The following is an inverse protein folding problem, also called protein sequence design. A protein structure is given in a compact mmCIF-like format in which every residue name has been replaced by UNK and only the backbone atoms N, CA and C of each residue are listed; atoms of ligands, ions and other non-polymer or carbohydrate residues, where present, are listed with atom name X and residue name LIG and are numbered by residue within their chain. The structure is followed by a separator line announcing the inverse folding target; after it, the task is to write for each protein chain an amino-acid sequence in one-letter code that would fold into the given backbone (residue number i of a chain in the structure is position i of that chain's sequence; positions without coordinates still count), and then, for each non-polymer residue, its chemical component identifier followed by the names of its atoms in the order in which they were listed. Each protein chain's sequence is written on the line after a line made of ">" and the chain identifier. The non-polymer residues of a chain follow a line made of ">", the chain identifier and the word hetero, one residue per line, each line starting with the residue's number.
data_IF_572232402743
#
_entry.id   IF_572232402743
#
_cell.length_a   1.000
_cell.length_b   1.000
_cell.length_c   1.000
_cell.angle_alpha   90.00
_cell.angle_beta   90.00
_cell.angle_gamma   90.00
#
_symmetry.space_group_name_H-M   'P 1'
#
loop_
_entity.id
_entity.type
_entity.pdbx_description
1 polymer ?
#
# COMPACT_ATOMS: atom_id res chain seq x y z
N UNK A 1 8.01 14.47 39.66
CA UNK A 1 7.54 12.92 39.19
C UNK A 1 7.55 13.12 37.32
N UNK A 2 8.04 11.64 37.36
CA UNK A 2 8.11 10.90 35.70
C UNK A 2 6.99 11.43 34.70
N UNK A 3 7.66 12.63 33.64
CA UNK A 3 6.90 12.96 32.56
C UNK A 3 5.76 12.02 32.09
N UNK A 4 4.53 11.23 32.65
CA UNK A 4 3.89 10.89 31.97
C UNK A 4 3.74 10.76 30.60
N UNK A 5 4.70 9.55 29.62
CA UNK A 5 4.72 9.23 28.20
C UNK A 5 3.63 9.73 27.34
N UNK A 6 4.18 10.91 26.71
CA UNK A 6 3.01 11.15 26.04
C UNK A 6 2.07 10.00 24.95
N UNK A 7 0.51 10.03 25.16
CA UNK A 7 0.15 9.07 25.18
C UNK A 7 -0.39 9.38 23.14
N UNK A 8 0.18 8.12 21.92
CA UNK A 8 0.25 8.58 20.68
C UNK A 8 -1.50 7.86 20.40
N UNK A 9 -2.16 8.88 19.41
CA UNK A 9 -3.37 8.86 19.04
C UNK A 9 -3.14 8.79 17.39
N UNK A 10 -3.18 7.23 17.26
CA UNK A 10 -3.21 7.18 16.03
C UNK A 10 -5.11 6.97 14.98
N UNK A 11 -5.07 7.64 14.00
CA UNK A 11 -6.35 7.27 13.31
C UNK A 11 -6.48 7.15 11.84
N UNK A 12 -6.87 5.96 11.57
CA UNK A 12 -7.00 5.41 10.16
C UNK A 12 -8.43 4.81 9.91
N UNK A 13 -8.99 5.17 8.91
CA UNK A 13 -10.20 4.71 8.23
C UNK A 13 -10.67 2.97 8.05
N UNK A 14 -9.45 2.45 8.61
CA UNK A 14 -9.34 0.74 9.00
C UNK A 14 -8.80 0.58 10.73
N UNK A 15 -9.21 -0.16 11.55
CA UNK A 15 -8.23 -0.43 12.48
C UNK A 15 -7.65 -1.81 12.74
N UNK A 16 -6.71 -1.99 13.60
CA UNK A 16 -5.67 -2.94 13.65
C UNK A 16 -6.54 -4.80 13.87
N UNK A 17 -7.48 -4.64 14.34
CA UNK A 17 -8.20 -6.15 15.20
C UNK A 17 -9.70 -5.85 14.81
N UNK A 18 -10.02 -7.49 14.05
CA UNK A 18 -11.52 -7.34 15.00
C UNK A 18 -11.76 -8.62 15.41
N UNK A 19 -12.92 -8.88 16.20
CA UNK A 19 -13.44 -9.91 16.87
C UNK A 19 -14.86 -10.66 15.61
N UNK A 20 -14.41 -11.86 15.48
CA UNK A 20 -15.16 -12.56 14.70
C UNK A 20 -15.99 -13.60 15.26
N UNK A 21 -17.10 -14.77 15.02
CA UNK A 21 -17.81 -15.40 15.63
C UNK A 21 -17.58 -16.65 14.45
N UNK A 22 -16.88 -17.32 15.02
CA UNK A 22 -17.03 -18.75 13.96
C UNK A 22 -16.99 -20.01 14.39
N UNK A 23 -18.35 -20.61 14.06
CA UNK A 23 -19.09 -21.96 15.03
C UNK A 23 -19.40 -21.58 16.40
N UNK A 24 -19.82 -20.52 16.56
CA UNK A 24 -20.41 -19.86 17.68
C UNK A 24 -18.99 -20.02 18.90
N UNK A 25 -17.79 -19.99 18.50
CA UNK A 25 -16.40 -19.54 19.10
C UNK A 25 -16.26 -17.94 18.52
N UNK A 26 -16.03 -17.21 19.68
CA UNK A 26 -15.62 -15.71 19.90
C UNK A 26 -13.69 -16.30 18.92
N UNK A 27 -13.08 -15.50 17.95
CA UNK A 27 -11.58 -15.55 18.03
C UNK A 27 -11.42 -13.59 17.40
N UNK A 28 -10.06 -13.56 18.00
CA UNK A 28 -9.44 -12.64 17.19
C UNK A 28 -8.67 -12.32 16.09
N UNK A 29 -8.90 -11.57 14.84
CA UNK A 29 -8.39 -11.35 13.87
C UNK A 29 -7.96 -9.80 14.09
N UNK A 30 -6.00 -9.93 13.22
CA UNK A 30 -5.47 -8.73 12.86
C UNK A 30 -5.42 -8.73 11.36
N UNK A 31 -5.40 -7.59 11.19
CA UNK A 31 -5.46 -6.98 9.77
C UNK A 31 -4.22 -7.19 9.59
N UNK A 32 -3.52 -7.86 8.14
CA UNK A 32 -2.12 -7.70 8.06
C UNK A 32 -2.46 -6.24 6.69
N UNK A 33 -1.25 -5.80 6.37
CA UNK A 33 -0.98 -4.40 5.93
C UNK A 33 0.22 -3.53 6.75
N UNK A 34 0.83 -3.01 5.95
CA UNK A 34 1.96 -2.07 6.47
C UNK A 34 1.91 -1.04 7.37
N UNK A 35 0.67 -0.39 7.74
CA UNK A 35 0.20 0.11 8.63
C UNK A 35 -0.37 -0.36 9.74
N UNK A 36 -0.75 -1.36 10.09
CA UNK A 36 -0.69 -2.22 10.94
C UNK A 36 0.31 -2.49 11.52
N UNK A 37 1.65 -3.22 10.18
CA UNK A 37 2.59 -3.71 10.82
C UNK A 37 3.43 -2.79 11.53
N UNK A 38 3.21 -1.45 10.83
CA UNK A 38 3.84 -0.28 11.58
C UNK A 38 3.81 0.19 12.98
N UNK A 39 2.53 0.49 13.42
CA UNK A 39 1.58 1.04 14.26
C UNK A 39 1.54 0.15 15.67
N UNK A 40 0.98 -1.19 15.34
CA UNK A 40 0.18 -1.28 16.65
C UNK A 40 1.56 -1.96 17.06
N UNK A 41 3.28 -2.48 16.81
CA UNK A 41 4.45 -2.97 17.65
C UNK A 41 4.27 -1.31 18.52
N UNK A 42 4.39 0.23 17.86
CA UNK A 42 4.21 1.19 18.18
C UNK A 42 3.68 1.87 19.87
N UNK A 43 2.28 1.20 19.27
CA UNK A 43 1.24 1.64 19.98
C UNK A 43 1.22 0.59 21.28
N UNK A 44 1.94 -0.69 21.26
CA UNK A 44 2.12 -1.64 22.20
C UNK A 44 3.05 -0.88 23.29
N UNK A 45 3.98 -0.70 22.43
CA UNK A 45 5.01 -0.17 23.22
C UNK A 45 4.95 1.64 24.02
N UNK A 46 4.22 2.13 23.76
CA UNK A 46 4.14 3.31 23.67
C UNK A 46 2.55 3.68 24.19
N UNK A 47 1.93 3.09 24.41
CA UNK A 47 0.73 3.07 25.04
C UNK A 47 -0.10 4.24 23.92
N UNK A 48 -1.79 4.37 23.91
CA UNK A 48 -2.06 4.77 23.14
C UNK A 48 -3.60 4.64 22.67
N UNK A 49 -3.77 5.54 21.85
CA UNK A 49 -5.30 5.39 21.67
C UNK A 49 -4.80 4.99 19.63
N UNK A 50 -6.01 4.02 19.09
CA UNK A 50 -5.86 3.84 17.75
C UNK A 50 -7.74 4.43 17.31
N UNK A 51 -7.92 5.12 16.70
CA UNK A 51 -9.35 5.20 16.63
C UNK A 51 -9.88 5.22 14.64
N UNK A 52 -10.33 3.92 14.69
CA UNK A 52 -10.81 3.73 13.41
C UNK A 52 -12.03 3.59 13.37
N UNK A 53 -12.98 3.98 12.00
CA UNK A 53 -14.73 3.37 11.31
C UNK A 53 -14.50 1.96 11.51
N UNK A 54 -13.51 1.16 10.58
CA UNK A 54 -13.56 -0.18 10.38
C UNK A 54 -12.75 -0.86 11.09
N UNK A 55 -13.26 -1.88 12.27
CA UNK A 55 -12.69 -3.13 12.53
C UNK A 55 -11.76 -3.72 11.19
N UNK A 56 -10.77 -4.37 11.25
CA UNK A 56 -10.04 -5.30 10.52
C UNK A 56 -11.32 -6.21 9.86
N UNK A 57 -11.23 -6.07 8.05
CA UNK A 57 -12.12 -7.15 7.48
C UNK A 57 -11.53 -7.99 6.77
N UNK A 58 -11.59 -8.98 6.87
CA UNK A 58 -11.07 -10.24 6.26
C UNK A 58 -9.44 -9.91 5.56
N UNK A 59 -9.32 -11.27 5.06
CA UNK A 59 -8.35 -11.29 3.83
C UNK A 59 -7.04 -11.12 4.09
N UNK A 60 -6.73 -10.28 4.81
CA UNK A 60 -5.40 -10.03 5.32
C UNK A 60 -5.17 -10.23 6.74
N UNK A 61 -6.31 -11.27 7.08
CA UNK A 61 -6.47 -11.34 8.64
C UNK A 61 -5.65 -12.30 9.10
N UNK A 62 -4.71 -12.39 10.33
CA UNK A 62 -4.25 -12.83 11.23
C UNK A 62 -5.17 -13.87 12.76
N UNK A 63 -5.63 -14.96 12.50
CA UNK A 63 -6.34 -15.20 13.76
C UNK A 63 -4.68 -14.92 15.16
N UNK A 64 -5.86 -14.25 16.18
CA UNK A 64 -4.63 -13.72 17.33
C UNK A 64 -5.79 -14.44 18.58
N UNK A 65 -4.91 -15.34 19.63
CA UNK A 65 -5.75 -14.78 20.93
C UNK A 65 -5.73 -13.23 21.47
N UNK A 66 -6.84 -13.46 21.64
CA UNK A 66 -7.69 -12.17 22.09
C UNK A 66 -6.43 -11.10 22.74
N UNK A 67 -6.42 -9.73 21.75
CA UNK A 67 -5.26 -9.05 21.67
C UNK A 67 -5.47 -8.05 23.61
N UNK A 68 -4.40 -8.67 24.27
CA UNK A 68 -3.95 -7.64 25.42
C UNK A 68 -3.00 -6.60 24.08
N UNK A 69 -3.89 -5.97 23.94
CA UNK A 69 -3.26 -4.27 23.15
C UNK A 69 -2.74 -3.75 24.46
N UNK A 70 -1.70 -3.35 24.28
CA UNK A 70 -0.79 -2.61 25.06
C UNK A 70 -1.03 -0.85 25.11
N UNK A 71 -2.54 -0.83 24.63
CA UNK A 71 -3.45 0.04 24.23
C UNK A 71 -4.46 0.44 23.53
N UNK A 72 -5.57 1.25 23.80
CA UNK A 72 -7.00 1.57 23.75
C UNK A 72 -7.72 1.72 22.12
N UNK A 73 -8.58 1.12 22.01
CA UNK A 73 -9.03 1.04 20.59
C UNK A 73 -10.28 1.90 20.66
N UNK A 74 -10.45 2.95 19.58
CA UNK A 74 -11.52 3.91 19.66
C UNK A 74 -12.26 3.47 18.33
N UNK A 75 -13.71 3.34 18.51
CA UNK A 75 -14.49 2.61 17.24
C UNK A 75 -14.84 3.85 16.64
N UNK A 76 -15.00 4.61 15.18
CA UNK A 76 -15.87 5.27 14.58
C UNK A 76 -17.00 5.05 14.17
N UNK A 77 -18.35 5.12 14.55
CA UNK A 77 -19.43 5.04 14.37
C UNK A 77 -20.39 6.26 12.86
N UNK A 78 -19.64 5.83 11.21
CA UNK A 78 -20.43 6.49 10.33
C UNK A 78 -21.20 5.85 9.93
N UNK A 79 -22.41 7.08 9.88
CA UNK A 79 -23.54 6.81 9.51
C UNK A 79 -23.81 6.09 8.43
N UNK A 80 -24.92 5.04 8.37
CA UNK A 80 -25.41 4.04 7.08
C UNK A 80 -25.34 4.62 5.96
N UNK A 81 -26.07 5.78 5.66
CA UNK A 81 -26.20 6.83 4.56
C UNK A 81 -25.24 7.83 4.16
N UNK A 82 -23.76 7.51 5.07
CA UNK A 82 -22.69 8.60 4.19
C UNK A 82 -21.92 7.28 4.17
N UNK A 83 -21.76 6.34 4.43
CA UNK A 83 -20.83 5.08 4.10
C UNK A 83 -20.00 4.86 3.04
N UNK A 84 -21.21 4.37 1.92
CA UNK A 84 -21.16 4.50 0.43
C UNK A 84 -20.47 5.34 -0.15
N UNK A 85 -21.45 6.93 0.68
CA UNK A 85 -20.84 8.25 -0.37
C UNK A 85 -19.23 8.07 0.30
N UNK A 86 -18.91 7.97 1.48
CA UNK A 86 -17.88 7.95 1.93
C UNK A 86 -16.72 7.62 1.29
N UNK A 87 -16.79 5.90 1.43
CA UNK A 87 -15.68 4.90 1.16
C UNK A 87 -16.07 4.81 -0.96
N UNK A 88 -16.99 4.02 -0.93
CA UNK A 88 -16.95 3.57 -2.31
C UNK A 88 -16.86 4.65 -3.50
N UNK A 89 -17.67 6.42 -2.81
CA UNK A 89 -17.54 6.84 -4.04
C UNK A 89 -16.55 8.08 -3.76
N UNK A 90 -16.61 9.23 -2.74
CA UNK A 90 -16.13 9.94 -2.88
C UNK A 90 -13.86 9.49 -2.62
N UNK A 91 -13.91 8.45 -1.68
CA UNK A 91 -12.66 8.12 -1.59
C UNK A 91 -11.76 7.04 -2.74
N UNK A 92 -12.68 5.81 -2.87
CA UNK A 92 -12.28 5.21 -3.84
C UNK A 92 -12.70 5.12 -5.40
N UNK A 93 -13.75 5.97 -5.76
CA UNK A 93 -14.16 6.51 -7.01
C UNK A 93 -13.71 7.86 -7.69
N UNK A 94 -13.28 8.95 -6.51
CA UNK A 94 -12.97 10.34 -6.81
C UNK A 94 -11.26 10.14 -6.74
N UNK A 95 -11.01 10.23 -5.16
CA UNK A 95 -9.66 10.41 -4.59
C UNK A 95 -9.00 9.34 -5.03
N UNK A 96 -8.95 8.22 -5.18
CA UNK A 96 -8.02 7.31 -5.47
C UNK A 96 -7.52 7.21 -6.94
N UNK A 97 -8.50 7.67 -7.99
CA UNK A 97 -8.44 7.09 -9.42
C UNK A 97 -7.24 9.26 -9.72
N UNK A 98 -7.81 9.96 -9.42
CA UNK A 98 -7.23 11.35 -8.94
C UNK A 98 -5.83 11.23 -8.74
N UNK A 99 -5.40 10.62 -7.17
CA UNK A 99 -4.44 10.62 -6.64
C UNK A 99 -3.58 9.80 -7.40
N UNK A 100 -4.16 8.67 -8.06
CA UNK A 100 -2.97 7.87 -8.95
C UNK A 100 -3.04 8.07 -10.27
N UNK A 101 -3.14 9.35 -11.00
CA UNK A 101 -3.13 9.82 -12.18
C UNK A 101 -4.20 9.12 -12.95
N UNK A 102 -5.09 8.53 -12.86
CA UNK A 102 -6.29 7.96 -13.75
C UNK A 102 -7.54 8.57 -13.78
N UNK A 103 -7.27 9.98 -14.35
CA UNK A 103 -8.95 11.19 -14.33
C UNK A 103 -9.80 10.42 -14.57
N UNK A 104 -9.60 9.74 -16.26
CA UNK A 104 -10.77 8.80 -16.73
C UNK A 104 -11.74 7.81 -15.97
N UNK A 105 -11.10 7.38 -14.93
CA UNK A 105 -11.55 6.04 -14.04
C UNK A 105 -12.35 7.17 -12.67
N UNK A 106 -12.31 8.45 -12.65
CA UNK A 106 -13.31 9.33 -11.59
C UNK A 106 -14.61 9.60 -12.16
N UNK A 107 -15.12 9.38 -10.92
CA UNK A 107 -16.55 9.15 -10.76
C UNK A 107 -17.32 10.65 -10.43
N UNK A 108 -16.79 12.03 -10.45
CA UNK A 108 -17.26 13.30 -10.11
C UNK A 108 -18.75 13.53 -9.39
N UNK A 109 -19.24 13.64 -10.80
CA UNK A 109 -20.58 13.81 -10.47
C UNK A 109 -21.57 13.37 -9.75
N UNK A 110 -21.36 11.67 -9.75
CA UNK A 110 -22.16 10.85 -8.64
C UNK A 110 -21.71 11.11 -7.27
N UNK A 111 -20.61 11.93 -6.82
CA UNK A 111 -19.91 11.93 -5.98
C UNK A 111 -21.03 12.78 -3.99
N UNK A 112 -21.53 12.15 -3.29
CA UNK A 112 -22.15 12.77 -2.59
C UNK A 112 -20.37 13.36 -1.74
N UNK A 113 -20.09 14.25 -1.57
CA UNK A 113 -18.90 15.17 -0.74
C UNK A 113 -19.37 15.62 0.74
N UNK A 114 -20.73 15.61 0.56
CA UNK A 114 -21.44 16.22 2.51
C UNK A 114 -21.01 14.49 3.33
N UNK A 115 -20.79 13.47 2.70
CA UNK A 115 -20.74 12.24 3.14
C UNK A 115 -19.62 11.84 3.34
N UNK A 116 -18.65 12.74 2.55
CA UNK A 116 -16.81 12.54 3.10
C UNK A 116 -16.83 13.73 4.04
N UNK A 117 -17.02 14.75 3.92
CA UNK A 117 -17.13 15.64 5.36
C UNK A 117 -17.67 15.29 6.39
N UNK A 118 -18.89 14.65 6.76
CA UNK A 118 -19.30 14.10 8.09
C UNK A 118 -19.09 12.32 8.32
N UNK A 119 -17.92 12.37 7.51
CA UNK A 119 -17.45 11.23 7.90
C UNK A 119 -16.24 11.44 8.77
N UNK A 120 -15.36 12.39 7.59
CA UNK A 120 -13.99 13.27 8.38
C UNK A 120 -14.28 13.91 9.94
N UNK A 121 -15.99 14.42 9.84
CA UNK A 121 -16.10 15.24 11.14
C UNK A 121 -16.58 13.98 12.28
N UNK A 122 -16.67 12.67 12.31
CA UNK A 122 -17.27 11.91 13.27
C UNK A 122 -15.77 11.39 13.15
N UNK A 123 -14.58 11.24 12.62
CA UNK A 123 -13.40 10.88 12.93
C UNK A 123 -13.04 11.74 13.94
N UNK A 124 -12.52 13.22 13.78
CA UNK A 124 -12.28 14.32 14.33
C UNK A 124 -12.58 14.63 15.71
N UNK A 125 -14.57 14.35 15.78
CA UNK A 125 -14.73 14.24 16.83
C UNK A 125 -14.56 13.14 17.97
N UNK A 126 -14.09 11.94 17.46
CA UNK A 126 -13.79 11.08 18.02
C UNK A 126 -12.57 11.35 18.80
N UNK A 127 -11.41 11.54 17.65
CA UNK A 127 -9.72 12.04 17.98
C UNK A 127 -9.95 12.71 18.96
N UNK A 128 -11.08 13.93 18.99
CA UNK A 128 -11.19 14.85 20.15
C UNK A 128 -10.83 14.59 21.86
N UNK A 129 -12.27 13.92 21.31
CA UNK A 129 -12.51 13.22 22.86
C UNK A 129 -11.71 11.97 23.34
N UNK A 130 -10.60 11.28 22.83
CA UNK A 130 -10.01 10.44 23.45
C UNK A 130 -8.37 10.76 23.41
N UNK A 131 -8.16 12.52 22.86
CA UNK A 131 -7.15 12.35 22.89
C UNK A 131 -6.59 13.36 24.10
N UNK A 132 -5.53 13.88 24.36
CA UNK A 132 -5.23 15.10 25.56
C UNK A 132 -4.90 16.21 24.67
N UNK A 133 -4.27 17.30 25.52
CA UNK A 133 -4.25 18.61 24.85
C UNK A 133 -2.34 18.63 24.40
N UNK A 134 -1.89 17.59 25.16
CA UNK A 134 -0.26 17.25 24.74
C UNK A 134 0.12 16.34 23.71
N UNK A 135 -1.02 15.19 23.68
CA UNK A 135 -1.18 13.32 22.92
C UNK A 135 -1.00 14.18 21.44
N UNK A 136 0.42 13.52 20.47
CA UNK A 136 0.44 13.64 19.42
C UNK A 136 -0.46 12.82 18.85
N UNK A 137 -1.16 13.59 17.97
CA UNK A 137 -2.30 12.74 16.86
C UNK A 137 -1.66 12.43 15.65
N UNK A 138 -1.55 11.63 14.80
CA UNK A 138 -1.14 10.90 13.82
C UNK A 138 -2.20 10.32 12.79
N UNK A 139 -2.71 11.08 11.52
CA UNK A 139 -3.89 10.87 10.87
C UNK A 139 -3.54 10.56 9.44
N UNK A 140 -4.03 9.01 8.91
CA UNK A 140 -3.26 8.62 7.81
C UNK A 140 -4.35 8.24 6.90
N UNK A 141 -3.96 8.90 5.71
CA UNK A 141 -4.30 8.46 4.22
C UNK A 141 -5.74 9.13 3.85
N UNK A 142 -5.93 9.34 2.74
CA UNK A 142 -6.14 10.08 1.65
C UNK A 142 -7.91 9.55 2.23
N UNK A 143 -8.36 9.06 3.10
CA UNK A 143 -9.69 8.97 3.35
C UNK A 143 -9.80 10.34 4.66
N UNK A 144 -9.06 10.81 4.80
CA UNK A 144 -9.08 11.61 6.39
C UNK A 144 -7.88 12.49 6.01
N UNK A 145 -8.50 13.22 4.79
CA UNK A 145 -7.61 14.66 4.62
C UNK A 145 -8.03 16.02 5.41
N UNK A 146 -9.82 15.77 5.48
CA UNK A 146 -10.51 17.11 6.09
C UNK A 146 -10.32 17.37 7.80
N UNK A 147 -9.81 16.12 8.47
CA UNK A 147 -9.70 15.48 9.93
C UNK A 147 -8.79 16.51 10.30
N UNK A 148 -7.44 16.52 10.07
CA UNK A 148 -6.53 17.55 10.57
C UNK A 148 -7.36 19.17 10.84
N UNK A 149 -7.21 19.73 10.06
CA UNK A 149 -7.91 20.69 10.47
C UNK A 149 -9.33 21.19 11.38
N UNK A 150 -10.42 19.86 11.19
CA UNK A 150 -11.46 19.65 12.10
C UNK A 150 -10.79 19.25 13.38
N UNK A 151 -9.84 18.48 13.75
CA UNK A 151 -8.94 18.26 15.02
C UNK A 151 -8.37 19.36 15.40
N UNK A 152 -8.02 20.55 14.81
CA UNK A 152 -7.58 21.73 14.75
C UNK A 152 -8.15 22.73 15.52
N UNK A 153 -9.34 22.80 14.56
CA UNK A 153 -10.52 23.86 15.07
C UNK A 153 -10.52 23.60 16.78
N UNK A 154 -10.63 22.56 17.10
CA UNK A 154 -11.21 22.00 18.61
C UNK A 154 -9.72 22.23 19.46
N UNK A 155 -8.72 22.16 18.80
CA UNK A 155 -7.31 21.61 19.76
C UNK A 155 -6.88 22.48 19.25
N UNK A 156 -6.04 23.80 19.26
CA UNK A 156 -5.42 24.83 18.56
C UNK A 156 -4.09 24.50 18.48
N UNK A 157 -3.45 24.03 20.07
CA UNK A 157 -2.31 23.56 19.90
C UNK A 157 -1.96 22.26 19.97
N UNK A 158 -2.68 21.11 19.36
CA UNK A 158 -2.45 20.22 19.30
C UNK A 158 -1.43 19.75 18.11
N UNK A 159 -0.50 18.66 18.41
CA UNK A 159 0.32 17.98 17.12
C UNK A 159 -0.35 17.20 16.57
N UNK A 160 -0.57 17.44 15.22
CA UNK A 160 -1.23 16.89 14.32
C UNK A 160 -0.29 16.68 13.11
N UNK A 161 0.37 15.43 13.31
CA UNK A 161 0.87 14.64 11.68
C UNK A 161 -0.57 14.35 10.93
N UNK A 162 0.01 14.34 9.39
CA UNK A 162 -1.09 13.58 8.38
C UNK A 162 -0.10 12.85 7.76
N UNK A 163 -0.20 11.56 7.29
CA UNK A 163 0.38 10.69 6.37
C UNK A 163 -0.25 9.92 5.09
N UNK A 164 0.41 10.24 3.92
CA UNK A 164 0.25 10.16 2.46
C UNK A 164 0.45 8.63 2.27
N UNK A 165 -0.46 7.32 2.31
CA UNK A 165 0.25 6.16 2.19
C UNK A 165 0.15 5.78 0.29
N UNK A 166 -0.76 6.97 -0.32
CA UNK A 166 -0.81 6.86 -1.76
C UNK A 166 -0.03 7.84 -2.52
N UNK A 167 0.52 7.61 -3.94
CA UNK A 167 0.90 8.56 -5.10
C UNK A 167 -0.02 9.75 -4.45
N UNK A 168 1.35 11.02 -4.80
CA UNK A 168 0.37 12.38 -5.19
C UNK A 168 0.40 12.85 -6.36
N UNK A 169 -0.71 13.31 -6.93
CA UNK A 169 -0.87 13.93 -8.12
C UNK A 169 0.26 15.26 -8.41
N UNK A 170 0.84 15.49 -9.72
CA UNK A 170 0.71 16.84 -10.28
C UNK A 170 -0.31 17.54 -9.87
N UNK A 171 -0.14 19.24 -9.15
CA UNK A 171 -1.30 20.38 -9.56
C UNK A 171 -1.84 20.47 -10.88
N UNK A 172 -1.61 20.15 -12.22
CA UNK A 172 -3.02 20.13 -13.36
C UNK A 172 -3.61 19.41 -13.03
N UNK A 173 -3.39 17.67 -12.39
CA UNK A 173 -4.67 16.62 -12.09
C UNK A 173 -5.30 17.33 -11.15
N UNK A 174 -5.01 17.75 -10.28
CA UNK A 174 -5.43 18.00 -8.79
C UNK A 174 -6.38 18.96 -9.04
N UNK A 175 -6.20 19.89 -10.02
CA UNK A 175 -7.43 20.87 -10.58
C UNK A 175 -8.47 20.44 -11.07
N UNK A 176 -8.80 18.64 -11.07
CA UNK A 176 -10.08 18.08 -11.80
C UNK A 176 -10.64 18.14 -10.53
N UNK A 177 -10.47 18.33 -9.33
CA UNK A 177 -10.93 17.71 -8.13
C UNK A 177 -12.18 19.11 -7.92
N UNK A 178 -13.06 18.87 -7.94
CA UNK A 178 -13.90 20.14 -7.12
C UNK A 178 -13.48 20.94 -6.10
N UNK A 179 -13.51 19.40 -5.12
CA UNK A 179 -13.23 20.45 -3.69
C UNK A 179 -11.95 20.38 -3.32
N UNK A 180 -10.31 20.69 -4.27
CA UNK A 180 -9.31 20.89 -3.85
C UNK A 180 -8.63 21.65 -3.02
N UNK A 181 -9.76 23.01 -2.79
CA UNK A 181 -9.18 23.85 -1.79
C UNK A 181 -9.59 23.22 -0.15
N UNK A 182 -10.85 23.00 0.22
CA UNK A 182 -11.28 22.00 0.99
C UNK A 182 -10.52 20.85 1.93
N UNK A 183 -10.02 20.14 0.34
CA UNK A 183 -8.70 18.96 1.01
C UNK A 183 -7.83 19.75 1.23
N UNK A 184 -6.83 20.81 0.90
CA UNK A 184 -5.61 21.12 0.89
C UNK A 184 -5.70 22.12 2.26
N UNK A 185 -6.74 22.76 2.88
CA UNK A 185 -7.33 23.65 3.87
C UNK A 185 -7.20 22.30 5.00
N UNK A 186 -8.05 21.51 4.85
CA UNK A 186 -8.20 20.16 5.75
C UNK A 186 -6.61 19.76 6.26
N UNK A 187 -5.65 19.49 5.24
CA UNK A 187 -4.23 19.31 4.91
C UNK A 187 -3.29 19.78 6.03
N UNK A 188 -3.50 21.29 5.52
CA UNK A 188 -2.97 22.53 6.48
C UNK A 188 -3.54 22.40 7.55
N UNK A 189 -4.11 21.86 8.26
CA UNK A 189 -4.64 21.89 9.68
C UNK A 189 -3.60 21.16 10.54
N UNK A 190 -2.94 20.01 9.80
CA UNK A 190 -1.58 19.28 10.76
C UNK A 190 0.03 20.03 10.70
N UNK A 191 0.05 20.18 11.54
CA UNK A 191 1.52 20.81 11.80
C UNK A 191 2.96 19.97 11.19
N UNK A 192 2.42 18.69 10.82
CA UNK A 192 3.75 17.56 9.94
C UNK A 192 2.87 17.03 8.85
N UNK A 193 3.40 17.00 7.64
CA UNK A 193 2.51 16.36 6.41
C UNK A 193 3.65 15.02 6.22
N UNK A 194 3.69 14.27 5.70
CA UNK A 194 4.28 13.14 5.45
C UNK A 194 3.74 12.09 3.68
N UNK A 195 4.70 12.00 2.73
CA UNK A 195 4.73 11.58 1.85
C UNK A 195 5.29 10.40 1.24
N UNK A 196 5.53 9.02 0.38
CA UNK A 196 6.48 8.57 0.42
C UNK A 196 7.93 8.88 -0.04
N UNK A 197 7.75 9.94 -0.76
CA UNK A 197 8.83 10.00 -2.00
C UNK A 197 9.03 11.85 -1.84
N UNK A 198 10.21 12.15 -2.31
CA UNK A 198 10.64 13.87 -2.72
C UNK A 198 9.72 14.20 -3.93
N UNK A 199 9.09 13.43 -4.63
CA UNK A 199 8.32 13.98 -6.05
C UNK A 199 7.20 14.42 -5.46
N UNK A 200 6.28 13.37 -4.03
CA UNK A 200 5.24 13.91 -3.86
C UNK A 200 4.99 15.05 -3.01
N UNK A 201 5.88 14.88 -2.22
CA UNK A 201 6.06 16.23 -1.29
C UNK A 201 6.78 17.74 -2.50
N UNK A 202 7.30 17.29 -3.54
CA UNK A 202 6.85 18.35 -4.33
C UNK A 202 5.38 18.78 -4.85
N UNK A 203 4.66 17.67 -5.88
CA UNK A 203 3.69 17.90 -6.19
C UNK A 203 2.51 18.62 -4.97
N UNK A 204 2.70 18.10 -3.63
CA UNK A 204 1.91 18.47 -2.70
C UNK A 204 1.97 20.62 -2.68
N UNK A 205 3.59 20.14 -2.36
CA UNK A 205 3.56 21.83 -2.58
C UNK A 205 3.18 22.59 -3.49
N UNK A 206 3.03 22.47 -4.61
CA UNK A 206 2.97 23.01 -5.60
C UNK A 206 1.34 23.12 -6.41
N UNK A 207 0.48 21.78 -5.58
CA UNK A 207 -1.04 21.81 -5.71
C UNK A 207 -1.19 23.01 -4.44
N UNK A 208 -0.80 23.26 -3.57
CA UNK A 208 -0.83 24.41 -2.38
C UNK A 208 -0.86 25.93 -3.16
N UNK A 209 0.81 26.24 -3.53
CA UNK A 209 0.95 27.00 -4.46
C UNK A 209 0.00 27.96 -5.43
N UNK A 210 -0.53 26.79 -5.99
CA UNK A 210 -1.66 27.17 -7.30
C UNK A 210 -2.73 27.66 -6.56
N UNK A 211 -3.49 26.74 -5.64
CA UNK A 211 -4.73 26.35 -5.19
C UNK A 211 -4.84 27.13 -3.83
N UNK A 212 -4.15 27.48 -3.53
CA UNK A 212 -4.16 28.12 -2.00
C UNK A 212 -3.53 30.20 -2.20
N UNK A 213 -3.69 30.70 -1.54
CA UNK A 213 -2.90 32.01 -1.05
C UNK A 213 -2.27 31.63 0.09
N UNK A 214 -1.45 30.95 0.06
CA UNK A 214 -0.37 30.25 0.85
C UNK A 214 1.15 30.45 0.95
N UNK A 215 1.95 31.16 1.53
CA UNK A 215 3.53 31.45 1.63
C UNK A 215 3.91 30.20 1.57
N UNK A 216 4.75 29.50 0.15
CA UNK A 216 5.49 28.03 0.11
C UNK A 216 6.76 28.10 0.10
N UNK A 217 7.72 27.40 0.98
CA UNK A 217 8.78 27.67 1.19
C UNK A 217 9.55 26.24 0.70
N UNK A 218 9.64 26.16 -0.73
CA UNK A 218 10.07 24.75 -1.52
C UNK A 218 11.26 24.18 -0.50
N UNK A 219 12.26 24.85 -0.41
CA UNK A 219 13.58 24.59 -0.13
C UNK A 219 13.50 23.91 1.05
N UNK A 220 12.93 25.16 2.52
CA UNK A 220 12.74 24.33 3.77
C UNK A 220 11.48 23.48 3.58
N UNK A 221 10.69 23.26 2.79
CA UNK A 221 9.45 22.28 2.66
C UNK A 221 8.65 22.93 3.68
N UNK A 222 8.54 24.16 3.42
CA UNK A 222 6.87 24.26 4.79
C UNK A 222 5.71 25.40 4.14
N UNK A 223 4.49 25.14 4.42
CA UNK A 223 3.65 26.18 4.12
C UNK A 223 3.20 27.23 5.55
N UNK A 224 3.55 28.04 5.13
CA UNK A 224 2.63 29.14 6.07
C UNK A 224 1.30 29.25 5.36
N UNK A 225 0.13 29.33 6.21
CA UNK A 225 -1.30 29.82 5.86
C UNK A 225 -2.05 29.86 6.90
N UNK A 226 -2.88 30.87 7.09
CA UNK A 226 -3.66 31.66 8.16
C UNK A 226 -3.03 31.87 9.51
N UNK A 227 -1.41 32.06 8.91
CA UNK A 227 -0.65 32.33 11.10
C UNK A 227 -0.03 30.92 10.88
N UNK A 228 -0.39 30.12 10.79
CA UNK A 228 0.27 28.22 10.89
C UNK A 228 1.24 28.08 9.86
N UNK A 229 2.03 27.37 10.59
CA UNK A 229 3.29 26.88 9.33
C UNK A 229 3.01 25.38 9.51
N UNK A 230 2.86 24.73 8.62
CA UNK A 230 3.18 23.56 7.92
C UNK A 230 4.43 22.88 7.79
N UNK A 231 4.89 21.61 7.83
CA UNK A 231 6.36 21.15 7.65
C UNK A 231 5.49 20.20 6.88
N UNK A 232 6.61 19.83 5.92
CA UNK A 232 6.38 18.87 4.63
C UNK A 232 7.47 17.71 4.34
N UNK A 233 7.19 16.27 4.85
CA UNK A 233 8.43 15.54 4.59
C UNK A 233 8.17 14.36 3.90
N UNK A 234 9.21 13.88 3.40
CA UNK A 234 9.57 12.61 2.42
C UNK A 234 10.14 11.53 3.76
N UNK A 235 9.25 10.70 4.12
CA UNK A 235 9.76 9.60 4.50
C UNK A 235 8.93 8.25 3.91
N UNK A 236 9.75 7.33 3.52
CA UNK A 236 9.10 6.07 2.29
C UNK A 236 8.55 5.01 3.97
N UNK A 237 7.85 4.63 3.86
CA UNK A 237 7.54 3.69 4.16
C UNK A 237 8.19 2.07 4.10
N UNK A 238 8.31 1.07 5.22
CA UNK A 238 9.05 -0.18 4.29
C UNK A 238 8.22 -1.26 5.41
N UNK A 239 8.65 -2.00 5.69
CA UNK A 239 8.83 -3.61 6.35
C UNK A 239 9.08 -3.69 7.28
N UNK A 240 8.40 -5.02 8.10
CA UNK A 240 8.97 -5.03 9.59
C UNK A 240 9.99 -6.47 8.80
N UNK A 241 11.19 -5.74 9.06
CA UNK A 241 12.43 -6.90 8.45
C UNK A 241 12.77 -7.71 8.52
N UNK A 242 13.22 -7.82 9.69
CA UNK A 242 13.16 -8.82 11.08
C UNK A 242 12.30 -10.14 10.92
N UNK A 243 11.40 -9.58 11.36
CA UNK A 243 10.26 -10.66 11.30
C UNK A 243 9.70 -11.28 9.81
N UNK A 244 9.85 -10.69 8.86
CA UNK A 244 9.75 -11.16 7.53
C UNK A 244 10.60 -12.15 7.35
N UNK A 245 12.08 -11.69 7.57
CA UNK A 245 13.32 -12.46 7.42
C UNK A 245 13.13 -13.80 7.95
N UNK A 246 12.63 -13.66 9.06
CA UNK A 246 12.97 -14.80 10.24
C UNK A 246 11.39 -16.09 8.90
N UNK A 247 10.56 -15.26 9.49
CA UNK A 247 9.43 -15.98 8.66
C UNK A 247 9.73 -16.71 7.42
N UNK A 248 10.43 -16.32 6.39
CA UNK A 248 10.75 -16.66 5.39
C UNK A 248 11.63 -18.06 5.44
N UNK A 249 12.06 -18.19 6.40
CA UNK A 249 12.83 -19.64 6.92
C UNK A 249 12.55 -20.39 7.77
N UNK A 250 10.94 -20.14 7.86
CA UNK A 250 10.36 -21.19 9.06
C UNK A 250 10.02 -22.47 8.03
N UNK A 251 9.74 -23.98 8.69
CA UNK A 251 9.78 -24.80 8.15
C UNK A 251 8.51 -25.32 7.46
N UNK A 252 7.59 -24.34 8.20
CA UNK A 252 6.25 -24.87 7.21
C UNK A 252 6.57 -23.89 5.67
N UNK A 253 7.46 -23.07 5.77
CA UNK A 253 7.08 -22.08 4.43
C UNK A 253 7.99 -22.76 3.78
N UNK A 254 9.05 -22.96 4.09
CA UNK A 254 10.06 -23.71 3.48
C UNK A 254 9.11 -25.42 2.66
N UNK A 255 8.58 -26.07 3.38
CA UNK A 255 7.57 -27.12 3.02
C UNK A 255 6.65 -26.61 1.91
N UNK A 256 5.51 -25.96 2.12
CA UNK A 256 5.20 -24.84 1.48
C UNK A 256 5.54 -24.51 -0.15
N UNK A 257 6.78 -23.81 0.17
CA UNK A 257 7.96 -23.39 -1.32
C UNK A 257 7.95 -24.75 -2.09
N UNK A 258 8.88 -26.23 -1.35
CA UNK A 258 9.05 -27.14 -2.58
C UNK A 258 7.63 -27.80 -2.55
N UNK A 259 6.53 -27.44 -2.04
CA UNK A 259 5.27 -28.01 -2.76
C UNK A 259 5.14 -27.28 -4.32
N UNK A 260 4.88 -26.36 -3.58
CA UNK A 260 4.79 -24.80 -5.20
C UNK A 260 5.43 -25.53 -5.97
N UNK A 261 7.14 -25.14 -6.16
CA UNK A 261 8.66 -25.16 -7.42
C UNK A 261 7.76 -27.24 -7.76
N UNK A 262 7.79 -27.96 -6.99
CA UNK A 262 7.39 -29.15 -7.44
C UNK A 262 5.95 -29.69 -8.42
N UNK A 263 4.86 -28.66 -7.90
CA UNK A 263 3.63 -28.76 -8.62
C UNK A 263 3.76 -28.07 -10.26
N UNK A 264 5.05 -26.95 -10.50
CA UNK A 264 5.11 -26.52 -12.06
C UNK A 264 6.40 -27.80 -12.14
N UNK A 265 7.03 -28.37 -11.61
CA UNK A 265 7.81 -28.77 -12.58
C UNK A 265 9.24 -28.10 -12.67
N UNK A 266 9.90 -28.57 -13.82
CA UNK A 266 11.40 -27.68 -13.73
C UNK A 266 11.02 -26.78 -14.54
N UNK A 267 9.52 -25.97 -14.09
CA UNK A 267 9.86 -24.19 -14.91
C UNK A 267 10.00 -23.57 -13.90
N UNK A 268 10.69 -22.56 -14.58
CA UNK A 268 10.95 -21.05 -13.99
C UNK A 268 9.62 -20.46 -13.87
N UNK A 269 9.45 -20.00 -12.41
CA UNK A 269 8.08 -19.48 -11.67
C UNK A 269 8.32 -17.91 -11.80
N UNK A 270 7.68 -17.44 -12.73
CA UNK A 270 7.48 -16.07 -12.76
C UNK A 270 6.29 -15.62 -11.57
N UNK A 271 6.39 -14.92 -11.27
CA UNK A 271 4.96 -14.39 -10.07
C UNK A 271 4.75 -12.85 -9.88
N UNK A 272 3.78 -12.69 -9.66
CA UNK A 272 2.81 -11.55 -9.90
C UNK A 272 1.31 -11.36 -8.56
N UNK A 273 1.92 -10.63 -7.60
CA UNK A 273 1.10 -10.80 -6.70
C UNK A 273 0.45 -9.05 -6.15
N UNK A 274 -0.65 -9.02 -6.52
CA UNK A 274 -1.79 -7.39 -6.41
C UNK A 274 -2.80 -7.85 -6.07
N UNK A 275 -3.63 -6.81 -5.23
CA UNK A 275 -4.79 -6.72 -5.20
C UNK A 275 -5.91 -6.03 -6.43
N UNK A 276 -6.77 -6.87 -6.88
CA UNK A 276 -7.62 -6.09 -7.99
C UNK A 276 -7.78 -4.91 -7.54
N UNK A 277 -6.77 -4.36 -8.86
CA UNK A 277 -6.89 -2.63 -8.69
C UNK A 277 -6.01 -2.56 -10.32
N UNK A 278 -6.23 -1.18 -10.79
CA UNK A 278 -5.94 -0.98 -12.04
C UNK A 278 -4.84 -0.25 -11.89
N UNK A 279 -4.33 0.26 -10.55
CA UNK A 279 -2.96 0.53 -10.90
C UNK A 279 -1.77 -0.21 -10.99
N UNK A 280 -2.32 -1.60 -10.68
CA UNK A 280 -1.76 -2.77 -10.73
C UNK A 280 -0.84 -3.28 -11.69
N UNK A 281 -1.21 -3.05 -12.80
CA UNK A 281 -0.47 -3.24 -13.98
C UNK A 281 -0.58 -4.62 -14.47
N UNK A 282 -1.79 -5.27 -14.06
CA UNK A 282 -2.23 -6.51 -14.34
C UNK A 282 -2.24 -6.94 -15.78
N UNK A 283 -3.65 -6.22 -16.54
CA UNK A 283 -3.31 -6.55 -17.65
C UNK A 283 -2.07 -6.62 -18.66
N UNK A 284 -1.28 -5.67 -18.20
CA UNK A 284 0.01 -5.12 -18.91
C UNK A 284 1.01 -6.53 -18.62
N UNK A 285 1.02 -6.64 -17.77
CA UNK A 285 1.73 -7.70 -17.17
C UNK A 285 1.06 -9.18 -17.83
N UNK A 286 0.04 -9.52 -18.02
CA UNK A 286 -0.44 -10.65 -18.28
C UNK A 286 0.14 -10.45 -20.08
N UNK A 287 -0.14 -9.18 -20.76
CA UNK A 287 0.46 -8.87 -22.27
C UNK A 287 2.04 -8.79 -22.05
N UNK A 288 2.56 -8.44 -21.58
CA UNK A 288 4.64 -8.69 -21.43
C UNK A 288 4.59 -10.25 -21.31
N UNK A 289 3.83 -10.96 -20.76
CA UNK A 289 4.27 -12.35 -20.34
C UNK A 289 3.64 -13.08 -21.90
N UNK A 290 2.66 -12.66 -22.31
CA UNK A 290 2.13 -13.22 -23.73
C UNK A 290 2.83 -13.01 -24.81
N UNK A 291 3.43 -12.35 -24.74
CA UNK A 291 4.84 -11.56 -25.59
C UNK A 291 5.78 -12.30 -25.69
N UNK A 292 6.16 -12.38 -24.51
CA UNK A 292 7.29 -13.27 -24.35
C UNK A 292 7.42 -14.81 -25.16
N UNK A 293 5.69 -15.70 -24.57
CA UNK A 293 5.39 -16.39 -25.21
C UNK A 293 5.44 -16.67 -26.63
N UNK A 294 5.04 -15.28 -27.29
CA UNK A 294 4.88 -15.44 -28.74
C UNK A 294 5.77 -15.20 -29.53
N UNK A 295 7.43 -14.61 -28.76
CA UNK A 295 8.56 -14.26 -29.41
C UNK A 295 9.58 -15.43 -29.15
N UNK A 296 9.39 -16.01 -28.41
CA UNK A 296 10.27 -17.19 -27.70
C UNK A 296 8.99 -18.81 -28.24
N UNK A 297 9.44 -19.94 -28.97
CA UNK A 297 9.46 -20.68 -29.45
C UNK A 297 8.82 -21.89 -27.65
N UNK A 298 10.01 -21.70 -27.17
CA UNK A 298 10.55 -22.99 -25.94
C UNK A 298 9.93 -22.01 -24.62
N UNK A 299 9.18 -20.70 -24.63
CA UNK A 299 9.13 -20.20 -23.40
C UNK A 299 7.88 -20.76 -22.85
N UNK A 300 6.97 -21.28 -23.61
CA UNK A 300 5.70 -22.38 -22.77
C UNK A 300 5.86 -22.81 -21.81
N UNK A 301 7.20 -23.96 -21.98
CA UNK A 301 7.11 -24.93 -21.84
C UNK A 301 8.40 -25.20 -20.50
N UNK A 302 9.12 -23.63 -20.70
CA UNK A 302 10.25 -23.49 -19.61
C UNK A 302 9.93 -22.64 -18.47
N UNK A 303 8.68 -21.44 -18.81
CA UNK A 303 8.20 -20.44 -17.57
C UNK A 303 6.80 -20.98 -17.50
N UNK A 304 6.63 -20.46 -16.02
CA UNK A 304 5.26 -20.79 -15.52
C UNK A 304 4.72 -19.04 -14.68
N UNK A 305 3.69 -18.22 -15.02
CA UNK A 305 3.31 -17.25 -14.43
C UNK A 305 2.07 -17.77 -13.32
N UNK A 306 2.45 -17.18 -12.30
CA UNK A 306 1.93 -17.22 -10.96
C UNK A 306 1.41 -16.18 -10.48
N UNK A 307 -0.27 -15.70 -10.92
CA UNK A 307 -0.78 -14.52 -10.93
C UNK A 307 -1.79 -14.60 -9.59
N UNK A 308 -1.29 -14.25 -8.59
CA UNK A 308 -2.31 -14.04 -7.05
C UNK A 308 -3.21 -12.77 -6.67
N UNK A 309 -4.00 -12.54 -6.88
CA UNK A 309 -4.93 -11.78 -7.24
C UNK A 309 -5.63 -11.63 -5.80
N UNK A 310 -5.77 -10.59 -4.78
CA UNK A 310 -6.45 -10.19 -3.61
C UNK A 310 -7.61 -9.59 -4.19
N UNK A 311 -9.04 -9.96 -3.69
CA UNK A 311 -10.13 -9.47 -4.09
C UNK A 311 -9.85 -7.89 -3.15
N UNK A 312 -10.38 -7.15 -3.94
CA UNK A 312 -10.69 -5.15 -3.38
C UNK A 312 -11.57 -4.93 -4.15
N UNK A 313 -12.47 -4.29 -3.14
CA UNK A 313 -13.03 -3.38 -3.90
C UNK A 313 -14.19 -3.71 -4.84
N UNK A 314 -15.12 -5.25 -5.05
CA UNK A 314 -16.02 -5.62 -5.53
C UNK A 314 -17.38 -4.70 -5.90
N UNK A 315 -17.65 -3.51 -4.87
CA UNK A 315 -18.86 -3.39 -5.31
C UNK A 315 -18.66 -2.06 -5.97
N UNK A 316 -17.34 -1.82 -6.62
CA UNK A 316 -17.02 -0.48 -7.56
C UNK A 316 -16.98 -1.11 -8.71
N UNK A 317 -17.86 -0.64 -9.84
CA UNK A 317 -17.64 -0.84 -10.99
C UNK A 317 -16.65 -1.18 -12.11
N UNK A 318 -15.36 -0.35 -11.58
CA UNK A 318 -13.81 -0.27 -12.29
C UNK A 318 -13.46 -1.26 -12.14
N UNK A 319 -13.71 -2.22 -10.94
CA UNK A 319 -12.87 -3.13 -10.22
C UNK A 319 -13.70 -4.32 -10.74
N UNK A 320 -14.71 -4.07 -11.27
CA UNK A 320 -15.88 -5.69 -11.65
C UNK A 320 -15.13 -5.30 -13.24
N UNK A 321 -15.48 -4.48 -13.79
CA UNK A 321 -14.73 -4.34 -15.10
C UNK A 321 -13.63 -4.83 -15.68
N UNK A 322 -12.50 -4.67 -14.48
CA UNK A 322 -11.18 -5.13 -14.76
C UNK A 322 -11.01 -6.60 -14.45
N UNK A 323 -11.92 -7.27 -13.25
CA UNK A 323 -12.10 -8.87 -13.23
C UNK A 323 -12.30 -9.44 -14.11
N UNK A 324 -13.29 -9.19 -14.87
CA UNK A 324 -14.03 -9.51 -16.25
C UNK A 324 -13.10 -9.67 -17.25
N UNK A 325 -11.89 -8.16 -17.46
CA UNK A 325 -11.19 -8.25 -18.38
C UNK A 325 -9.85 -9.13 -18.24
N UNK A 326 -9.17 -9.05 -17.13
CA UNK A 326 -7.88 -9.88 -16.60
C UNK A 326 -8.93 -12.02 -17.14
N UNK A 327 -9.85 -11.88 -16.38
CA UNK A 327 -9.99 -13.48 -16.97
C UNK A 327 -10.21 -13.90 -18.24
N UNK A 328 -10.83 -13.24 -18.92
CA UNK A 328 -11.14 -13.62 -20.58
C UNK A 328 -9.08 -13.27 -20.98
N UNK A 329 -8.47 -12.52 -20.47
CA UNK A 329 -7.37 -12.05 -20.88
C UNK A 329 -6.28 -14.06 -20.30
N UNK A 330 -6.65 -14.09 -19.22
CA UNK A 330 -5.92 -15.29 -18.74
C UNK A 330 -6.53 -16.24 -19.71
N UNK A 331 -7.65 -16.87 -19.44
CA UNK A 331 -8.42 -17.43 -20.89
C UNK A 331 -7.99 -17.78 -22.11
N UNK A 332 -7.98 -16.54 -22.80
CA UNK A 332 -6.89 -16.51 -24.11
C UNK A 332 -5.94 -17.04 -24.26
N UNK A 333 -5.24 -16.65 -23.35
CA UNK A 333 -3.76 -16.89 -23.30
C UNK A 333 -3.58 -18.33 -23.29
N UNK A 334 -4.35 -18.58 -21.75
CA UNK A 334 -4.03 -20.34 -21.84
C UNK A 334 -4.80 -21.14 -22.80
N UNK A 335 -5.63 -20.75 -23.54
CA UNK A 335 -6.43 -21.41 -24.62
C UNK A 335 -5.29 -21.55 -25.48
N UNK A 336 -4.45 -20.34 -25.73
CA UNK A 336 -3.53 -20.47 -26.95
C UNK A 336 -1.93 -21.34 -26.85
N UNK A 337 -1.74 -21.48 -25.34
CA UNK A 337 -0.44 -21.30 -25.08
C UNK A 337 -0.03 -22.81 -24.22
N UNK A 338 -1.70 -23.26 -23.92
CA UNK A 338 -1.70 -24.68 -23.21
C UNK A 338 -1.03 -25.65 -23.80
N UNK A 339 -0.79 -26.94 -23.12
CA UNK A 339 -0.55 -27.97 -23.94
C UNK A 339 -0.95 -29.16 -22.28
N UNK A 340 -0.93 -30.46 -22.54
CA UNK A 340 -1.54 -31.45 -22.03
C UNK A 340 -0.59 -31.20 -20.84
N UNK A 341 -1.18 -31.02 -19.68
CA UNK A 341 -0.36 -30.86 -18.15
C UNK A 341 0.11 -29.74 -17.60
N UNK A 342 0.12 -28.76 -18.77
CA UNK A 342 1.47 -27.43 -18.48
C UNK A 342 0.13 -25.96 -18.83
N UNK A 343 0.17 -25.58 -17.94
CA UNK A 343 -1.03 -24.26 -17.96
C UNK A 343 -0.01 -22.79 -17.88
N UNK A 344 0.25 -21.96 -18.92
CA UNK A 344 1.09 -21.22 -18.89
C UNK A 344 0.82 -20.13 -17.75
N UNK A 345 0.06 -19.80 -17.40
CA UNK A 345 -0.78 -18.36 -16.09
C UNK A 345 -1.69 -19.76 -15.25
N UNK A 346 -1.22 -19.67 -14.30
CA UNK A 346 -2.03 -20.12 -12.88
C UNK A 346 -2.43 -18.78 -12.52
N UNK A 347 -4.19 -18.58 -12.34
CA UNK A 347 -4.23 -17.56 -11.81
C UNK A 347 -5.22 -17.96 -10.52
N UNK A 348 -5.06 -17.17 -9.18
CA UNK A 348 -5.49 -17.20 -8.00
C UNK A 348 -6.56 -15.77 -7.70
N UNK A 349 -7.50 -16.23 -7.98
CA UNK A 349 -8.58 -15.10 -7.16
C UNK A 349 -9.02 -15.36 -5.66
N UNK A 350 -8.04 -15.29 -4.79
CA UNK A 350 -8.05 -15.48 -3.12
C UNK A 350 -7.26 -15.00 -2.35
N UNK A 351 -7.28 -15.06 -1.30
CA UNK A 351 -6.63 -14.61 -0.10
C UNK A 351 -5.75 -15.43 0.26
N UNK A 352 -4.39 -14.99 0.15
CA UNK A 352 -3.26 -15.94 1.41
C UNK A 352 -2.35 -15.55 2.11
N UNK A 353 -3.04 -16.00 3.36
CA UNK A 353 -2.24 -15.45 4.70
C UNK A 353 -0.36 -15.36 4.49
N UNK A 354 0.07 -14.60 4.62
CA UNK A 354 1.54 -13.94 5.29
C UNK A 354 2.23 -15.45 4.74
N UNK A 355 1.97 -16.66 5.33
CA UNK A 355 3.38 -17.39 5.68
C UNK A 355 2.85 -18.18 4.20
N UNK A 356 2.10 -18.49 3.43
CA UNK A 356 1.34 -19.09 1.79
C UNK A 356 2.23 -17.77 1.09
N UNK A 357 2.08 -16.84 1.12
CA UNK A 357 2.70 -15.38 0.33
C UNK A 357 3.97 -15.98 0.25
N UNK A 358 4.55 -15.84 1.46
CA UNK A 358 6.14 -16.13 1.77
C UNK A 358 6.44 -17.50 1.08
N UNK A 359 6.01 -18.33 1.11
CA UNK A 359 6.00 -19.46 0.04
C UNK A 359 6.34 -19.37 -1.45
N UNK A 360 5.25 -18.77 -1.47
CA UNK A 360 5.06 -17.97 -3.16
C UNK A 360 6.09 -17.12 -3.64
N UNK A 361 6.52 -16.23 -2.85
CA UNK A 361 7.83 -15.48 -2.76
C UNK A 361 9.12 -15.82 -3.08
N UNK A 362 9.67 -17.12 -2.07
CA UNK A 362 10.55 -17.85 -2.09
C UNK A 362 10.38 -19.26 -3.59
N UNK A 363 9.54 -19.81 -3.96
CA UNK A 363 9.19 -20.34 -4.71
C UNK A 363 9.40 -19.43 -6.39
N UNK A 364 9.15 -18.28 -6.48
CA UNK A 364 9.75 -17.87 -7.56
C UNK A 364 11.41 -17.38 -7.89
N UNK A 365 11.47 -17.34 -9.28
CA UNK A 365 12.26 -17.01 -9.67
C UNK A 365 12.43 -15.34 -10.22
N UNK A 366 11.51 -15.04 -10.75
CA UNK A 366 11.25 -14.05 -10.70
C UNK A 366 9.77 -13.26 -10.05
N UNK A 367 10.18 -12.02 -9.19
CA UNK A 367 8.91 -11.36 -8.83
C UNK A 367 8.94 -10.27 -10.24
N UNK A 368 7.55 -10.04 -10.75
CA UNK A 368 7.23 -9.19 -11.61
C UNK A 368 6.68 -8.06 -10.96
N UNK A 369 6.99 -6.89 -10.43
CA UNK A 369 6.10 -6.03 -9.95
C UNK A 369 6.11 -4.74 -10.79
N UNK A 370 4.83 -5.02 -11.67
CA UNK A 370 4.62 -3.43 -12.86
C UNK A 370 3.35 -2.90 -12.70
N UNK A 371 3.09 -2.42 -11.64
CA UNK A 371 2.37 -0.98 -10.88
C UNK A 371 2.79 0.22 -12.00
N UNK A 372 1.30 0.16 -12.88
CA UNK A 372 1.00 1.57 -13.64
C UNK A 372 1.26 2.58 -12.41
N UNK A 373 1.10 2.98 -11.07
CA UNK A 373 1.00 4.38 -10.62
C UNK A 373 0.85 3.25 -8.69
N UNK A 374 1.89 3.43 -8.46
CA UNK A 374 2.07 2.64 -6.82
C UNK A 374 2.58 4.15 -5.49
N UNK A 375 2.02 3.97 -4.48
CA UNK A 375 2.71 5.17 -3.39
C UNK A 375 3.87 4.92 -3.61
N UNK A 376 4.72 2.84 -2.89
CA UNK A 376 5.33 2.76 -2.09
C UNK A 376 5.46 0.93 -3.23
N UNK A 377 4.62 0.12 -3.20
CA UNK A 377 4.87 -1.38 -3.11
C UNK A 377 4.94 -1.91 -2.29
N UNK A 378 4.67 -2.66 -0.95
CA UNK A 378 5.25 -3.09 -0.12
C UNK A 378 5.55 -4.47 -0.75
N UNK A 379 5.04 -5.35 -1.98
CA UNK A 379 5.09 -6.64 -2.71
C UNK A 379 6.54 -6.71 -2.52
N UNK A 380 7.08 -5.55 -3.50
CA UNK A 380 8.67 -5.81 -4.04
C UNK A 380 9.48 -6.02 -2.35
N UNK A 381 9.22 -4.95 -1.46
CA UNK A 381 9.91 -5.26 -0.54
C UNK A 381 9.78 -6.70 0.40
N UNK A 382 9.09 -6.83 0.52
CA UNK A 382 8.35 -8.64 0.95
C UNK A 382 9.38 -9.40 -0.10
N UNK A 383 9.02 -9.77 -1.38
CA UNK A 383 9.99 -10.57 -2.16
C UNK A 383 11.97 -10.52 -1.77
N UNK A 384 12.17 -9.53 -1.71
CA UNK A 384 13.43 -9.41 -1.69
C UNK A 384 14.06 -9.42 -0.45
N UNK A 385 12.44 -9.09 0.71
CA UNK A 385 12.90 -9.76 2.53
C UNK A 385 13.27 -11.34 2.60
N UNK A 386 11.95 -11.74 2.00
CA UNK A 386 12.17 -13.26 1.41
C UNK A 386 12.84 -14.32 0.93
N UNK A 387 14.10 -13.43 0.01
CA UNK A 387 15.16 -14.13 -0.36
C UNK A 387 16.13 -14.67 0.51
N UNK A 388 16.22 -15.10 1.21
CA UNK A 388 17.15 -15.53 2.75
C UNK A 388 18.70 -16.01 2.03
N UNK A 389 18.81 -17.34 0.63
CA UNK A 389 19.32 -17.53 0.08
C UNK A 389 20.23 -16.22 -0.50
N UNK A 390 19.69 -15.14 -1.17
CA UNK A 390 19.85 -13.99 -1.61
C UNK A 390 19.93 -13.93 -3.53
N UNK A 391 19.01 -15.16 -4.01
CA UNK A 391 18.74 -15.57 -5.47
C UNK A 391 17.79 -14.51 -5.78
N UNK A 392 17.12 -15.26 -6.87
CA UNK A 392 16.14 -14.66 -7.51
C UNK A 392 16.12 -13.08 -8.58
N UNK A 393 15.41 -12.35 -8.93
CA UNK A 393 15.47 -11.16 -9.43
C UNK A 393 14.17 -10.66 -9.05
N UNK A 394 14.21 -9.29 -9.26
CA UNK A 394 12.96 -8.38 -9.10
C UNK A 394 13.32 -7.92 -10.09
N UNK A 395 12.07 -7.52 -10.94
CA UNK A 395 11.52 -6.87 -12.12
C UNK A 395 10.69 -5.67 -10.97
N UNK A 396 10.72 -4.39 -11.77
CA UNK A 396 9.93 -3.37 -10.33
C UNK A 396 9.40 -2.23 -11.54
N UNK A 397 8.20 -1.98 -11.82
CA UNK A 397 7.63 -0.88 -12.49
C UNK A 397 8.29 0.57 -12.05
N UNK A 398 9.01 1.35 -12.83
CA UNK A 398 9.40 2.41 -12.20
C UNK A 398 8.89 3.98 -11.83
N UNK A 399 7.46 3.48 -12.09
CA UNK A 399 6.13 4.27 -11.34
C UNK A 399 5.83 3.75 -9.77
N UNK A 400 6.23 2.89 -9.46
CA UNK A 400 6.37 2.36 -8.10
C UNK A 400 7.01 3.08 -6.77
N UNK A 401 6.90 3.70 -6.37
CA UNK A 401 7.72 4.94 -4.71
C UNK A 401 9.02 3.72 -4.44
N UNK A 402 8.67 2.76 -4.15
CA UNK A 402 9.91 1.28 -4.17
C UNK A 402 10.85 1.52 -5.24
N UNK A 403 10.73 1.93 -6.64
CA UNK A 403 12.09 1.97 -7.32
C UNK A 403 12.90 3.12 -7.29
N UNK A 404 12.89 4.36 -6.29
CA UNK A 404 13.59 5.12 -6.31
C UNK A 404 14.43 4.96 -4.86
N UNK A 405 14.11 3.54 -4.64
CA UNK A 405 15.41 3.23 -3.33
C UNK A 405 15.99 1.80 -3.62
N UNK A 406 15.16 1.02 -4.23
CA UNK A 406 15.79 -0.27 -4.85
C UNK A 406 16.13 -0.90 -6.29
N UNK A 407 17.30 -0.01 -6.48
CA UNK A 407 18.08 0.85 -8.11
C UNK A 407 18.50 -0.56 -8.50
N UNK A 408 18.92 -1.60 -7.92
CA UNK A 408 19.60 -2.89 -8.38
C UNK A 408 18.34 -3.83 -9.19
N UNK A 409 17.25 -3.34 -8.71
CA UNK A 409 16.05 -4.51 -9.41
C UNK A 409 16.38 -3.76 -10.95
N UNK A 410 15.57 -4.75 -11.98
CA UNK A 410 15.15 -4.41 -13.36
C UNK A 410 14.51 -3.66 -13.52
N UNK A 411 14.74 -2.56 -13.72
CA UNK A 411 13.25 -1.21 -13.89
C UNK A 411 12.70 -1.41 -14.89
N UNK A 412 11.47 -1.63 -14.98
CA UNK A 412 10.52 -1.37 -16.62
C UNK A 412 9.71 -0.29 -16.27
N UNK A 413 9.41 0.31 -17.62
CA UNK A 413 8.27 1.14 -17.85
C UNK A 413 7.28 0.17 -18.10
N UNK A 414 6.21 -0.14 -17.64
CA UNK A 414 4.87 -1.23 -17.64
C UNK A 414 3.79 -0.89 -18.95
N UNK A 415 4.03 0.27 -19.36
CA UNK A 415 3.73 0.62 -20.83
C UNK A 415 4.19 0.18 -22.00
N UNK A 416 5.15 -0.16 -21.98
CA UNK A 416 6.20 -0.51 -23.16
C UNK A 416 6.07 -2.23 -22.82
N UNK A 417 5.46 -2.77 -23.58
CA UNK A 417 5.10 -3.76 -23.14
C UNK A 417 6.28 -4.83 -23.99
N UNK A 418 6.49 -4.65 -24.84
CA UNK A 418 8.03 -5.38 -25.44
C UNK A 418 8.84 -5.51 -24.60
N UNK A 419 9.64 -4.18 -23.98
CA UNK A 419 10.55 -4.03 -23.06
C UNK A 419 10.32 -4.62 -21.53
N UNK A 420 9.10 -4.86 -21.61
CA UNK A 420 8.77 -5.49 -20.32
C UNK A 420 9.17 -7.16 -20.45
N UNK A 421 8.82 -7.47 -21.67
CA UNK A 421 8.81 -8.96 -22.07
C UNK A 421 10.40 -9.52 -21.76
N UNK A 422 11.23 -8.08 -22.82
CA UNK A 422 12.35 -8.70 -23.27
C UNK A 422 13.47 -8.11 -21.77
N UNK A 423 12.79 -7.78 -21.16
CA UNK A 423 13.52 -7.37 -19.25
C UNK A 423 13.29 -8.90 -18.60
N UNK A 424 11.91 -9.57 -18.85
CA UNK A 424 11.58 -10.43 -18.05
C UNK A 424 12.41 -11.57 -18.49
N UNK A 425 12.71 -11.61 -20.16
CA UNK A 425 13.37 -12.73 -20.52
C UNK A 425 15.12 -12.38 -19.94
N UNK A 426 15.13 -11.48 -20.13
CA UNK A 426 16.58 -10.67 -19.08
C UNK A 426 16.45 -11.86 -17.78
N UNK A 427 15.52 -11.27 -17.24
CA UNK A 427 15.63 -11.59 -15.71
C UNK A 427 15.69 -13.77 -15.58
N UNK A 428 14.84 -14.09 -16.42
CA UNK A 428 15.07 -15.15 -16.22
C UNK A 428 16.14 -16.39 -16.74
N UNK A 429 17.02 -15.55 -17.15
CA UNK A 429 18.36 -16.23 -17.72
C UNK A 429 19.54 -15.28 -17.06
N UNK A 430 19.43 -14.56 -16.00
CA UNK A 430 20.21 -14.02 -15.06
C UNK A 430 21.43 -14.95 -15.02
N UNK A 431 22.53 -14.53 -15.02
CA UNK A 431 23.70 -15.57 -14.49
C UNK A 431 23.46 -15.34 -12.90
N UNK A 432 23.42 -16.97 -11.94
CA UNK A 432 23.50 -16.50 -10.80
C UNK A 432 24.14 -15.64 -9.85
N UNK A 433 25.46 -15.44 -10.27
CA UNK A 433 26.23 -14.44 -9.59
C UNK A 433 26.01 -13.07 -10.12
N UNK A 434 25.26 -13.01 -10.86
CA UNK A 434 24.84 -11.13 -10.77
C UNK A 434 23.46 -11.18 -10.08
N UNK A 435 22.44 -12.13 -10.19
CA UNK A 435 21.17 -12.19 -9.55
C UNK A 435 21.53 -12.34 -7.79
N UNK A 436 22.41 -12.90 -7.51
CA UNK A 436 22.87 -12.79 -6.00
C UNK A 436 23.70 -11.37 -5.99
N UNK A 437 24.27 -10.65 -6.61
CA UNK A 437 25.10 -9.35 -6.38
C UNK A 437 23.75 -8.72 -6.30
N UNK A 438 23.02 -8.56 -7.34
CA UNK A 438 21.57 -7.50 -7.01
C UNK A 438 20.85 -7.27 -5.65
N UNK A 439 20.44 -9.24 -5.70
CA UNK A 439 19.60 -9.14 -4.40
C UNK A 439 20.18 -8.47 -2.87
N UNK A 440 21.78 -9.19 -2.99
CA UNK A 440 22.25 -8.84 -1.92
C UNK A 440 22.31 -7.26 -1.36
N UNK A 441 22.31 -6.41 -2.97
CA UNK A 441 22.17 -4.63 -2.43
C UNK A 441 20.98 -4.53 -2.37
N UNK A 442 19.78 -5.15 -2.96
CA UNK A 442 18.33 -4.99 -2.78
C UNK A 442 17.87 -5.34 -1.40
N UNK A 443 18.79 -6.22 -0.59
CA UNK A 443 18.37 -6.62 0.56
C UNK A 443 18.95 -5.54 1.85
N UNK A 444 19.74 -5.44 1.36
CA UNK A 444 20.60 -4.07 1.92
C UNK A 444 19.83 -2.66 2.05
N UNK A 445 19.06 -2.34 0.80
CA UNK A 445 17.88 -1.26 1.24
C UNK A 445 16.95 -1.12 1.60
N UNK A 446 16.16 -2.77 1.77
CA UNK A 446 15.43 -3.18 2.27
C UNK A 446 15.19 -3.05 3.69
N UNK A 447 16.70 -3.61 4.39
CA UNK A 447 16.98 -3.02 5.61
C UNK A 447 17.04 -1.95 6.63
N UNK A 448 17.68 -1.09 5.29
CA UNK A 448 17.26 0.81 5.73
C UNK A 448 15.73 0.88 5.97
N UNK A 449 14.90 0.57 5.20
CA UNK A 449 13.55 0.91 4.97
C UNK A 449 12.84 0.05 6.06
N UNK A 450 13.52 -0.41 7.20
CA UNK A 450 12.52 -0.74 8.49
C UNK A 450 11.11 -0.05 8.71
N UNK A 451 9.84 -0.82 8.58
CA UNK A 451 8.51 0.20 9.19
C UNK A 451 8.72 0.77 10.52
N UNK A 452 9.50 0.17 11.53
CA UNK A 452 9.66 0.61 12.99
C UNK A 452 10.82 2.52 12.82
N UNK A 453 11.83 1.84 12.01
CA UNK A 453 12.30 3.26 12.03
C UNK A 453 11.54 4.07 10.89
N UNK A 454 10.68 4.05 10.18
CA UNK A 454 9.69 5.15 9.70
C UNK A 454 8.89 5.33 10.52
N UNK A 455 8.17 4.51 11.26
CA UNK A 455 7.37 5.21 12.14
C UNK A 455 8.41 6.01 13.46
N UNK A 456 9.47 5.52 14.20
CA UNK A 456 10.15 6.08 15.14
C UNK A 456 10.37 7.91 14.07
N UNK A 457 10.99 7.95 12.71
CA UNK A 457 11.40 9.01 12.53
C UNK A 457 10.46 10.18 12.54
N UNK A 458 8.98 9.64 12.25
CA UNK A 458 7.67 10.33 11.71
C UNK A 458 7.07 10.96 13.06
N UNK A 459 6.97 10.00 14.07
CA UNK A 459 7.18 10.72 15.55
C UNK A 459 7.65 11.32 16.03
N UNK A 460 9.29 11.36 16.25
CA UNK A 460 10.29 12.08 16.64
C UNK A 460 9.99 13.67 16.04
N UNK A 461 9.77 14.02 14.58
CA UNK A 461 9.33 15.16 13.55
C UNK A 461 8.06 15.89 13.92
N UNK A 462 7.20 14.53 14.64
CA UNK A 462 6.00 15.22 14.92
C UNK A 462 6.42 16.09 16.54
N UNK A 463 6.90 15.45 17.05
CA UNK A 463 7.22 15.33 18.59
C UNK A 463 8.07 16.73 18.94
N UNK A 464 8.60 17.70 17.86
CA UNK A 464 9.37 18.45 17.93
C UNK A 464 8.47 19.58 17.89
#
# INVERSE_FOLDING_TARGET
>A
MPRSARKLVAVSNRGPYRQEVVRGKQRWVRAAGGLVAALDPVLAARGGVWVSAKPAKGFDTVNVEGPSVGYELAPVTIRKADQAGFYVSVSNAVLWPLLHSFPTTMRVSEAPWKSYVRANEAFAKVTVEVSRGSDPIWIHDYHLMLAPALVRAERPKARIGWFCHIPWCPAHLFGILPWREAVLEGLLGATLLGFHTDEYVHYFLECVDRFLDAKVDHGARTVRYRGRTTRVIAAPIGIPVAALTALATEPDVVAEMERIRHSVGNRRIVLGVDRLDYTKGIPERILAFEELLRTRRSAASKYVLLQVMVPSRTDVRAYAELKEEIDRMVGSLNGRYSVAGRIPVHYFFRNLNQRSLFAHYRAADVALVTPLRDGMNLVAHEYVASRAEGDGVLVLSEFAGAAKHLKEALLVNPYDIPAVAETLERALHLPEAEAHKRMRALRNEVRKLDVHRWAEKFIKELES
#
